data_IF_880414578463
#
_entry.id   IF_880414578463
#
_cell.length_a   1.000
_cell.length_b   1.000
_cell.length_c   1.000
_cell.angle_alpha   90.00
_cell.angle_beta   90.00
_cell.angle_gamma   90.00
#
_symmetry.space_group_name_H-M   'P 1'
#
loop_
_entity.id
_entity.type
_entity.pdbx_description
1 polymer ?
#
# COMPACT_ATOMS: atom_id res chain seq x y z
N UNK A 1 -4.71 -4.51 -24.80
CA UNK A 1 -3.55 -4.54 -24.81
C UNK A 1 -3.19 -2.65 -24.61
N UNK A 2 -3.38 -2.02 -23.80
CA UNK A 2 -2.86 -1.10 -23.62
C UNK A 2 -1.37 -1.27 -22.38
N UNK A 3 -0.34 -1.07 -23.40
CA UNK A 3 1.34 -0.45 -23.01
C UNK A 3 0.96 0.61 -21.86
N UNK A 4 0.74 0.30 -20.69
CA UNK A 4 1.07 1.75 -19.72
C UNK A 4 2.66 1.54 -19.32
N UNK A 5 3.67 2.68 -20.16
CA UNK A 5 4.23 3.10 -19.20
C UNK A 5 4.67 4.16 -19.85
N UNK A 6 4.37 5.05 -20.22
CA UNK A 6 5.00 6.85 -21.16
C UNK A 6 5.80 7.90 -19.55
N UNK A 7 6.26 6.93 -18.93
CA UNK A 7 7.30 7.77 -17.83
C UNK A 7 8.33 7.36 -18.19
N UNK A 8 9.35 8.46 -18.01
CA UNK A 8 10.62 8.65 -17.98
C UNK A 8 11.19 7.54 -16.69
N UNK A 9 11.89 6.39 -16.68
CA UNK A 9 12.69 5.65 -15.30
C UNK A 9 13.12 6.82 -14.79
N UNK A 10 12.43 7.09 -13.06
CA UNK A 10 13.54 7.74 -12.28
C UNK A 10 14.79 7.22 -11.98
N UNK A 11 15.79 8.19 -12.26
CA UNK A 11 17.33 7.66 -12.36
C UNK A 11 17.35 7.93 -10.58
N UNK A 12 18.35 7.14 -9.73
CA UNK A 12 18.81 7.30 -8.96
C UNK A 12 19.24 8.64 -8.06
N UNK A 13 19.70 8.86 -8.97
CA UNK A 13 20.27 10.63 -8.77
C UNK A 13 18.93 11.93 -8.85
N UNK A 14 17.90 11.19 -9.74
CA UNK A 14 16.74 12.25 -9.72
C UNK A 14 16.36 12.47 -8.06
N UNK A 15 16.27 10.58 -7.72
CA UNK A 15 15.33 10.64 -6.46
C UNK A 15 16.13 11.03 -5.50
N UNK A 16 17.29 11.17 -5.40
CA UNK A 16 18.31 11.31 -4.60
C UNK A 16 18.16 13.02 -4.17
N UNK A 17 17.85 13.84 -5.66
CA UNK A 17 17.32 15.33 -5.69
C UNK A 17 16.36 15.57 -4.98
N UNK A 18 15.61 14.74 -5.29
CA UNK A 18 14.33 15.11 -4.64
C UNK A 18 14.09 14.97 -3.18
N UNK A 19 14.68 13.79 -2.88
CA UNK A 19 14.31 13.77 -1.45
C UNK A 19 15.73 14.76 -0.21
N UNK A 20 16.66 15.29 -1.21
CA UNK A 20 17.75 16.00 -0.21
C UNK A 20 16.88 17.35 0.03
N UNK A 21 15.82 17.63 -0.85
CA UNK A 21 15.35 18.63 -0.56
C UNK A 21 13.95 18.95 1.20
N UNK A 22 13.99 17.55 1.53
CA UNK A 22 13.44 17.43 2.88
C UNK A 22 14.33 17.03 4.15
N UNK A 23 15.70 17.08 3.94
CA UNK A 23 16.97 17.24 5.18
C UNK A 23 16.75 18.23 5.99
N UNK A 24 16.47 19.32 5.47
CA UNK A 24 16.32 20.08 6.37
C UNK A 24 14.86 20.52 7.12
N UNK A 25 14.39 19.51 6.97
CA UNK A 25 12.72 19.81 7.38
C UNK A 25 12.54 18.63 7.74
N UNK A 26 12.78 17.36 8.26
CA UNK A 26 12.31 16.44 8.64
C UNK A 26 13.68 15.91 9.50
N UNK A 27 12.89 14.89 11.29
CA UNK A 27 13.55 14.99 11.81
C UNK A 27 15.49 13.73 12.12
N UNK A 28 14.48 12.84 10.60
CA UNK A 28 15.83 11.96 10.34
C UNK A 28 15.85 11.55 9.23
N UNK A 29 16.84 12.29 8.19
CA UNK A 29 16.36 12.30 7.24
C UNK A 29 16.84 10.86 6.48
N UNK A 30 17.66 10.23 7.30
CA UNK A 30 18.41 8.94 7.10
C UNK A 30 16.59 7.45 6.68
N UNK A 31 15.98 7.96 8.34
CA UNK A 31 14.75 6.97 8.20
C UNK A 31 13.88 7.42 6.49
N UNK A 32 14.27 8.73 6.24
CA UNK A 32 13.06 9.12 5.09
C UNK A 32 13.85 8.30 3.60
N UNK A 33 15.36 8.42 3.91
CA UNK A 33 15.85 7.57 2.43
C UNK A 33 15.58 6.32 2.82
N UNK A 34 15.69 5.44 3.35
CA UNK A 34 15.19 4.10 3.93
C UNK A 34 13.89 3.96 3.47
N UNK A 35 13.04 4.89 4.13
CA UNK A 35 11.65 4.22 4.21
C UNK A 35 11.50 4.27 2.52
N UNK A 36 11.94 5.37 1.73
CA UNK A 36 11.76 5.64 0.65
C UNK A 36 11.93 4.23 -0.89
N UNK A 37 12.69 3.51 -0.61
CA UNK A 37 13.85 2.44 -1.01
C UNK A 37 12.53 1.34 -0.69
N UNK A 38 11.57 1.67 0.09
CA UNK A 38 10.74 0.31 0.25
C UNK A 38 9.36 0.36 -0.27
N UNK A 39 8.66 -0.83 -1.17
CA UNK A 39 7.50 -1.11 -1.52
C UNK A 39 6.73 -0.75 -0.50
N UNK A 40 5.74 0.21 -1.26
CA UNK A 40 4.12 -0.12 -0.30
C UNK A 40 3.65 -0.82 -0.49
N UNK A 41 2.91 -1.07 0.67
CA UNK A 41 1.81 -2.31 1.31
C UNK A 41 0.63 -1.84 -0.02
N UNK A 42 0.02 -3.31 0.12
CA UNK A 42 -1.04 -3.08 -0.43
C UNK A 42 -2.48 -2.51 0.69
N UNK A 43 -2.75 -1.65 0.37
CA UNK A 43 -3.73 -1.19 1.26
C UNK A 43 -5.81 -1.22 0.78
N UNK A 44 -5.93 -2.00 1.59
CA UNK A 44 -7.75 -2.03 1.72
C UNK A 44 -8.50 -1.52 2.61
N UNK A 45 -9.54 -0.94 1.71
CA UNK A 45 -10.52 -0.35 3.41
C UNK A 45 -12.22 -1.64 2.86
N UNK A 46 -12.42 -1.99 4.19
CA UNK A 46 -13.69 -2.66 4.14
C UNK A 46 -14.71 -1.50 3.11
N UNK A 47 -15.56 -1.67 2.72
CA UNK A 47 -16.90 -0.99 2.60
C UNK A 47 -18.03 -1.25 3.05
N UNK A 48 -18.44 -0.57 4.64
CA UNK A 48 -19.22 -0.56 5.96
C UNK A 48 -20.72 -1.34 5.30
N UNK A 49 -21.10 -0.24 3.75
CA UNK A 49 -22.33 -0.89 3.13
C UNK A 49 -22.77 -2.27 3.03
N UNK A 50 -21.61 -3.01 2.78
CA UNK A 50 -21.83 -4.49 2.04
C UNK A 50 -21.21 -5.81 2.95
N UNK A 51 -20.34 -5.20 4.14
CA UNK A 51 -19.70 -5.78 5.14
C UNK A 51 -19.40 -5.38 6.02
N UNK A 52 -18.84 -6.06 7.13
CA UNK A 52 -17.65 -5.59 8.37
C UNK A 52 -16.21 -6.01 8.56
N UNK A 53 -15.06 -5.61 9.28
CA UNK A 53 -14.23 -5.47 9.41
C UNK A 53 -13.53 -7.12 9.70
N UNK A 54 -14.77 -7.65 10.68
CA UNK A 54 -14.33 -8.95 11.25
C UNK A 54 -14.62 -9.91 9.77
N UNK A 55 -15.45 -9.85 9.48
CA UNK A 55 -15.95 -10.69 8.16
C UNK A 55 -14.79 -10.62 7.10
N UNK A 56 -14.31 -9.54 6.60
CA UNK A 56 -13.23 -9.35 5.51
C UNK A 56 -11.76 -10.26 6.19
N UNK A 57 -11.31 -9.83 7.74
CA UNK A 57 -10.32 -10.52 8.15
C UNK A 57 -10.70 -11.92 8.51
N UNK A 58 -11.55 -12.49 8.46
CA UNK A 58 -11.81 -14.33 8.28
C UNK A 58 -12.06 -14.70 7.34
N UNK A 59 -12.28 -14.01 5.95
CA UNK A 59 -12.27 -14.29 4.52
C UNK A 59 -11.05 -14.78 4.60
N UNK A 60 -9.98 -13.28 4.44
CA UNK A 60 -8.72 -13.08 4.04
C UNK A 60 -7.98 -13.85 4.90
N UNK A 61 -7.71 -14.19 5.52
CA UNK A 61 -7.15 -15.32 6.64
C UNK A 61 -7.22 -16.97 6.57
N UNK A 62 -8.12 -17.11 6.09
CA UNK A 62 -8.70 -18.29 5.46
C UNK A 62 -8.55 -18.64 4.23
N UNK A 63 -7.74 -17.46 3.29
CA UNK A 63 -7.05 -17.75 2.21
C UNK A 63 -5.75 -17.43 2.41
N UNK A 64 -4.88 -17.18 3.53
CA UNK A 64 -3.43 -16.97 3.73
C UNK A 64 -2.88 -15.87 3.37
N UNK A 65 -4.25 -15.38 3.44
CA UNK A 65 -3.52 -13.76 3.19
C UNK A 65 -3.72 -13.11 4.83
N UNK A 66 -2.56 -12.65 5.40
CA UNK A 66 -2.14 -11.71 6.68
C UNK A 66 -2.63 -10.47 6.40
N UNK A 67 -3.38 -9.85 7.20
CA UNK A 67 -3.54 -8.50 7.19
C UNK A 67 -3.19 -7.90 8.63
N UNK A 68 -2.64 -6.75 8.50
CA UNK A 68 -2.57 -5.62 9.86
C UNK A 68 -3.19 -4.13 9.50
N UNK A 69 -3.84 -4.20 10.46
CA UNK A 69 -5.23 -3.07 10.91
C UNK A 69 -4.24 -1.70 10.61
N UNK A 70 -4.82 -0.83 10.38
CA UNK A 70 -4.34 0.39 9.94
C UNK A 70 -5.11 1.57 11.59
N UNK A 71 -3.97 2.03 12.26
CA UNK A 71 -4.43 2.18 13.33
C UNK A 71 -5.42 3.54 13.47
N UNK A 72 -5.30 4.26 12.30
CA UNK A 72 -6.25 5.33 12.46
C UNK A 72 -7.41 5.21 12.28
N UNK A 73 -7.78 4.08 11.04
CA UNK A 73 -8.74 4.11 10.04
C UNK A 73 -9.07 2.52 10.61
N UNK A 74 -10.56 2.86 11.28
CA UNK A 74 -11.69 2.19 10.96
C UNK A 74 -11.92 0.99 9.93
N UNK A 75 -11.67 -0.42 10.03
CA UNK A 75 -12.32 -0.88 8.75
C UNK A 75 -10.84 -1.51 7.27
N UNK A 76 -9.37 -0.33 7.69
CA UNK A 76 -8.92 -0.02 7.34
C UNK A 76 -7.68 -1.25 7.31
N UNK A 77 -7.17 -1.85 6.54
CA UNK A 77 -6.18 -2.91 6.61
C UNK A 77 -4.89 -2.54 5.28
N UNK A 78 -3.79 -3.41 5.71
CA UNK A 78 -2.45 -3.04 4.88
C UNK A 78 -1.96 -4.73 5.35
N UNK A 79 -1.28 -5.04 3.81
CA UNK A 79 -0.51 -6.28 3.63
C UNK A 79 0.59 -6.16 2.28
N UNK A 80 1.63 -7.11 2.92
CA UNK A 80 3.17 -7.11 1.68
C UNK A 80 2.49 -8.32 0.96
N UNK A 81 2.03 -9.14 1.53
CA UNK A 81 1.91 -10.78 0.87
C UNK A 81 0.98 -10.49 0.08
N UNK A 82 -0.14 -9.42 -0.57
CA UNK A 82 -0.81 -9.82 -1.50
C UNK A 82 -0.62 -8.62 -2.93
N UNK A 83 -0.25 -9.95 -3.54
CA UNK A 83 -0.04 -9.16 -5.51
C UNK A 83 -1.06 -8.32 -6.27
N UNK A 84 -2.62 -9.12 -5.70
CA UNK A 84 -3.50 -8.29 -6.57
C UNK A 84 -4.44 -8.42 -6.30
N UNK A 85 -5.12 -7.88 -5.13
CA UNK A 85 -6.44 -7.42 -4.51
C UNK A 85 -7.66 -7.12 -5.77
N UNK A 86 -7.14 -6.36 -6.49
CA UNK A 86 -8.33 -6.20 -7.88
C UNK A 86 -8.68 -7.22 -8.33
N UNK A 87 -8.28 -8.45 -8.90
CA UNK A 87 -8.53 -9.58 -9.26
C UNK A 87 -9.33 -10.51 -8.13
N UNK A 88 -10.06 -10.41 -7.36
CA UNK A 88 -11.00 -11.02 -6.63
C UNK A 88 -12.30 -10.84 -6.62
N UNK A 89 -13.37 -11.66 -6.30
CA UNK A 89 -14.63 -11.36 -6.49
C UNK A 89 -15.28 -10.55 -5.38
N UNK A 90 -14.46 -9.98 -4.55
CA UNK A 90 -14.60 -9.13 -3.08
C UNK A 90 -14.18 -8.33 -4.13
N UNK A 91 -13.43 -8.09 -4.59
CA UNK A 91 -13.04 -6.42 -5.70
C UNK A 91 -14.13 -6.07 -6.37
N UNK A 92 -14.22 -7.05 -7.36
CA UNK A 92 -15.46 -6.81 -8.24
C UNK A 92 -16.70 -6.33 -7.41
N UNK A 93 -17.42 -7.00 -6.45
CA UNK A 93 -18.66 -7.27 -5.55
C UNK A 93 -19.02 -5.92 -4.70
N UNK A 94 -17.34 -5.47 -4.64
CA UNK A 94 -17.10 -3.88 -4.03
C UNK A 94 -17.76 -4.17 -2.13
#
# INVERSE_FOLDING_TARGET
MRSHSQFAPFTPDLVQAILARYVDIVDDPQSLFACSATPLPVCLWVNPIKSNPSVLLSNLTNLGISLESVPWMSGAFRTDDWRSPGQTLAFTAG
#
